data_IF_229508544882
#
_entry.id   IF_229508544882
#
_cell.length_a   1.000
_cell.length_b   1.000
_cell.length_c   1.000
_cell.angle_alpha   90.00
_cell.angle_beta   90.00
_cell.angle_gamma   90.00
#
_symmetry.space_group_name_H-M   'P 1'
#
loop_
_entity.id
_entity.type
_entity.pdbx_description
1 polymer ?
#
# COMPACT_ATOMS: atom_id res chain seq x y z
N UNK A 1 9.74 11.52 1.62
CA UNK A 1 8.38 10.88 1.97
C UNK A 1 8.09 11.00 2.87
N UNK A 2 8.73 10.03 4.17
CA UNK A 2 8.64 10.55 5.58
C UNK A 2 8.53 11.33 6.09
N UNK A 3 8.90 13.05 5.74
CA UNK A 3 9.09 14.52 6.93
C UNK A 3 7.96 14.75 5.72
N UNK A 4 7.23 14.48 4.98
CA UNK A 4 6.19 15.31 3.94
C UNK A 4 5.18 15.00 4.24
N UNK A 5 4.87 13.25 4.27
CA UNK A 5 3.47 12.54 3.94
C UNK A 5 2.91 12.36 5.40
N UNK A 6 1.37 13.00 5.67
CA UNK A 6 0.93 12.94 6.63
C UNK A 6 -0.11 11.69 6.64
N UNK A 7 -1.15 11.61 7.14
CA UNK A 7 -2.06 9.91 7.07
C UNK A 7 -3.18 10.84 6.67
N UNK A 8 -3.44 12.48 7.58
CA UNK A 8 -4.31 13.10 7.14
C UNK A 8 -4.55 13.52 5.50
N UNK A 9 -3.64 13.97 5.01
CA UNK A 9 -3.01 14.34 3.88
C UNK A 9 -3.73 13.37 2.59
N UNK A 10 -2.96 12.07 2.79
CA UNK A 10 -3.47 10.77 2.18
C UNK A 10 -4.53 10.57 1.81
N UNK A 11 -5.36 10.52 3.32
CA UNK A 11 -7.18 10.13 3.75
C UNK A 11 -7.38 11.46 2.03
N UNK A 12 -7.41 12.46 2.56
CA UNK A 12 -7.85 13.84 2.02
C UNK A 12 -7.54 13.56 0.01
N UNK A 13 -6.46 13.37 -0.36
CA UNK A 13 -6.20 13.31 -1.68
C UNK A 13 -6.89 11.47 -2.27
N UNK A 14 -6.86 10.33 -0.97
CA UNK A 14 -7.46 9.30 -1.49
C UNK A 14 -9.19 10.01 -1.82
N UNK A 15 -9.81 10.54 -0.86
CA UNK A 15 -10.80 10.93 -1.00
C UNK A 15 -11.52 11.69 -2.07
N UNK A 16 -10.86 12.61 -2.34
CA UNK A 16 -10.83 13.55 -3.56
C UNK A 16 -10.88 12.38 -4.94
N UNK A 17 -9.61 11.61 -4.75
CA UNK A 17 -9.69 10.83 -6.08
C UNK A 17 -10.47 9.49 -6.32
N UNK A 18 -10.91 9.19 -5.48
CA UNK A 18 -12.52 8.55 -5.37
C UNK A 18 -13.42 9.40 -5.55
N UNK A 19 -13.55 10.54 -5.20
CA UNK A 19 -14.89 11.66 -5.88
C UNK A 19 -14.82 11.89 -7.19
N UNK A 20 -13.23 11.80 -7.40
CA UNK A 20 -12.93 12.58 -9.40
C UNK A 20 -13.43 10.91 -10.23
N UNK A 21 -12.79 9.68 -9.34
CA UNK A 21 -13.12 8.57 -10.04
C UNK A 21 -14.84 8.76 -10.35
N UNK A 22 -15.80 8.92 -8.94
CA UNK A 22 -17.41 9.07 -8.85
C UNK A 22 -17.95 9.24 -10.70
N UNK A 23 -17.11 10.77 -10.42
CA UNK A 23 -17.75 11.46 -11.37
C UNK A 23 -16.87 11.58 -12.64
N UNK A 24 -16.49 11.38 -12.94
CA UNK A 24 -15.61 10.50 -14.32
C UNK A 24 -14.34 11.68 -14.63
N UNK A 25 -14.17 12.27 -13.29
CA UNK A 25 -12.58 13.44 -13.59
C UNK A 25 -11.55 12.59 -13.65
N UNK A 26 -11.53 11.36 -12.55
CA UNK A 26 -10.35 10.47 -12.75
C UNK A 26 -10.46 8.82 -13.67
N UNK A 27 -9.23 8.86 -14.10
CA UNK A 27 -9.27 7.43 -15.11
C UNK A 27 -8.12 6.45 -14.36
N UNK A 28 -8.60 4.69 -14.10
CA UNK A 28 -7.65 4.05 -13.58
C UNK A 28 -7.49 3.37 -15.47
N UNK A 29 -6.28 3.03 -15.61
CA UNK A 29 -6.13 1.62 -16.98
C UNK A 29 -5.96 0.48 -16.06
N UNK A 30 -6.17 -0.63 -16.53
CA UNK A 30 -6.26 -2.16 -15.76
C UNK A 30 -4.41 -2.00 -15.87
N UNK A 31 -3.91 -3.14 -14.61
CA UNK A 31 -2.41 -3.10 -14.46
C UNK A 31 -2.41 -3.71 -16.22
N UNK A 32 -1.37 -3.34 -16.55
CA UNK A 32 -0.31 -4.05 -17.44
C UNK A 32 0.87 -4.71 -16.78
N UNK A 33 0.97 -6.10 -16.81
CA UNK A 33 2.30 -6.78 -16.12
C UNK A 33 2.25 -7.96 -16.80
N UNK A 34 3.87 -7.64 -17.27
CA UNK A 34 5.26 -8.10 -17.68
C UNK A 34 5.53 -9.38 -16.84
N UNK A 35 5.50 -11.22 -16.86
CA UNK A 35 5.72 -12.29 -16.15
C UNK A 35 6.69 -12.73 -16.95
N UNK A 36 8.37 -12.13 -16.28
CA UNK A 36 9.28 -13.16 -16.94
C UNK A 36 9.61 -14.26 -16.18
N UNK A 37 9.73 -15.64 -16.75
CA UNK A 37 10.46 -16.70 -15.94
C UNK A 37 11.42 -17.01 -15.39
N UNK A 38 11.30 -17.24 -14.40
CA UNK A 38 12.67 -17.29 -13.57
C UNK A 38 13.29 -18.17 -12.31
N UNK A 39 14.18 -18.70 -11.85
CA UNK A 39 14.46 -19.91 -11.26
C UNK A 39 14.94 -19.46 -9.75
N UNK A 40 15.24 -19.81 -8.82
CA UNK A 40 15.40 -20.11 -7.16
C UNK A 40 17.18 -19.62 -7.12
N UNK A 41 17.43 -20.36 -8.56
CA UNK A 41 19.05 -20.01 -8.21
C UNK A 41 19.77 -18.22 -8.74
N UNK A 42 18.60 -17.70 -9.35
CA UNK A 42 18.64 -16.54 -9.73
C UNK A 42 18.60 -15.79 -8.80
N UNK A 43 18.09 -15.75 -7.45
CA UNK A 43 17.85 -14.87 -6.13
C UNK A 43 18.68 -15.21 -4.66
N UNK A 44 19.83 -16.61 -4.74
CA UNK A 44 20.37 -16.44 -3.65
C UNK A 44 19.52 -16.87 -2.45
N UNK A 45 20.39 -16.96 -1.14
CA UNK A 45 19.54 -17.02 0.26
C UNK A 45 18.28 -16.50 0.41
N UNK A 46 17.78 -15.51 0.13
CA UNK A 46 16.57 -14.51 0.43
C UNK A 46 15.55 -15.44 -0.66
N UNK A 47 15.60 -16.10 -1.37
CA UNK A 47 14.60 -16.96 -2.16
C UNK A 47 14.23 -18.05 -0.86
N UNK A 48 12.71 -18.18 -0.99
CA UNK A 48 12.00 -19.04 -0.31
C UNK A 48 12.05 -20.39 -0.82
N UNK A 49 13.03 -21.37 0.13
CA UNK A 49 13.21 -22.67 0.03
C UNK A 49 11.56 -23.35 -0.57
N UNK A 50 11.70 -24.30 -1.73
CA UNK A 50 10.51 -24.63 -2.31
C UNK A 50 9.53 -23.42 -3.21
N UNK A 51 10.00 -22.58 -3.26
CA UNK A 51 9.17 -21.83 -4.19
C UNK A 51 9.34 -22.09 -5.71
N UNK A 52 8.40 -22.44 -5.98
CA UNK A 52 8.15 -22.92 -7.38
C UNK A 52 6.47 -22.84 -7.86
N UNK A 53 6.43 -22.09 -9.29
CA UNK A 53 7.86 -21.62 -9.81
C UNK A 53 7.84 -20.19 -9.25
N UNK A 54 8.72 -19.58 -10.36
CA UNK A 54 9.77 -18.29 -9.39
C UNK A 54 9.02 -17.31 -11.00
N UNK A 55 8.66 -16.21 -10.79
CA UNK A 55 8.65 -15.13 -11.61
C UNK A 55 8.90 -13.88 -11.07
N UNK A 56 9.67 -12.84 -12.04
CA UNK A 56 9.60 -11.44 -12.13
C UNK A 56 8.65 -10.81 -12.69
N UNK A 57 7.59 -9.85 -11.89
CA UNK A 57 6.80 -9.41 -11.79
C UNK A 57 6.74 -8.19 -12.00
N UNK A 58 7.04 -7.50 -13.49
CA UNK A 58 7.19 -5.83 -13.29
C UNK A 58 5.45 -5.40 -13.86
N UNK A 59 5.01 -4.91 -12.99
CA UNK A 59 3.53 -4.29 -13.54
C UNK A 59 3.58 -2.30 -13.35
N UNK A 60 3.01 -2.10 -13.98
CA UNK A 60 2.48 -0.43 -14.87
C UNK A 60 1.15 -0.37 -14.12
N UNK A 61 0.69 0.49 -13.11
CA UNK A 61 -0.87 0.95 -12.69
C UNK A 61 -0.75 2.28 -12.98
N UNK A 62 -1.40 2.81 -14.32
CA UNK A 62 -1.58 4.15 -14.28
C UNK A 62 -3.12 4.54 -13.93
N UNK A 63 -3.04 5.90 -13.96
CA UNK A 63 -3.86 6.65 -13.65
C UNK A 63 -3.82 8.03 -13.75
N UNK A 64 -5.45 8.95 -14.08
CA UNK A 64 -4.85 10.02 -14.32
C UNK A 64 -6.14 10.83 -13.31
N UNK A 65 -5.94 12.26 -13.21
CA UNK A 65 -7.27 12.71 -11.79
C UNK A 65 -6.93 14.35 -13.42
N UNK A 66 -7.74 14.97 -14.25
CA UNK A 66 -8.01 15.90 -14.40
C UNK A 66 -7.97 17.23 -13.85
N UNK A 67 -8.58 17.08 -13.01
CA UNK A 67 -8.97 18.54 -11.96
C UNK A 67 -7.46 18.90 -11.22
N UNK A 68 -6.43 17.78 -11.37
CA UNK A 68 -5.60 17.82 -10.91
C UNK A 68 -3.80 18.31 -12.04
N UNK A 69 -4.50 18.15 -12.92
CA UNK A 69 -3.21 18.32 -14.51
C UNK A 69 -2.65 17.56 -14.29
N UNK A 70 -2.67 16.20 -14.01
CA UNK A 70 -1.53 14.94 -13.94
C UNK A 70 -2.68 13.21 -13.99
N UNK A 71 -0.95 12.87 -14.60
CA UNK A 71 -1.24 11.28 -15.25
C UNK A 71 0.26 10.53 -14.18
N UNK A 72 -0.31 9.44 -13.37
CA UNK A 72 0.94 8.90 -13.03
C UNK A 72 0.87 7.52 -13.50
N UNK A 73 2.11 6.87 -13.39
CA UNK A 73 1.98 5.55 -13.70
C UNK A 73 3.35 4.83 -12.39
N UNK A 74 2.35 4.07 -11.66
CA UNK A 74 3.20 3.25 -10.52
C UNK A 74 3.93 2.13 -11.20
N UNK A 75 5.08 1.95 -11.22
CA UNK A 75 5.51 0.71 -11.03
C UNK A 75 5.86 -0.02 -10.02
N UNK A 76 5.71 -1.19 -9.84
CA UNK A 76 5.98 -2.20 -9.04
C UNK A 76 7.34 -3.39 -9.67
N UNK A 77 8.17 -3.97 -9.27
CA UNK A 77 9.22 -4.90 -9.46
C UNK A 77 9.18 -6.08 -8.19
N UNK A 78 8.32 -7.17 -8.58
CA UNK A 78 8.71 -7.59 -7.38
C UNK A 78 8.88 -9.38 -8.23
N UNK A 79 9.45 -10.23 -7.01
CA UNK A 79 9.81 -11.52 -7.51
C UNK A 79 8.63 -12.74 -6.88
N UNK A 80 7.51 -13.03 -7.32
CA UNK A 80 6.73 -13.98 -6.97
C UNK A 80 7.14 -15.05 -7.38
N UNK A 81 6.29 -16.16 -5.91
CA UNK A 81 6.78 -17.30 -5.72
C UNK A 81 5.72 -18.21 -5.39
N UNK A 82 5.56 -19.30 -5.32
CA UNK A 82 4.40 -19.95 -4.45
C UNK A 82 4.81 -21.33 -3.77
N UNK A 83 4.44 -21.16 -2.47
CA UNK A 83 5.12 -22.39 -1.44
C UNK A 83 3.63 -22.63 -1.14
N UNK A 84 3.97 -24.29 -1.43
CA UNK A 84 3.00 -25.25 -0.59
C UNK A 84 3.16 -25.57 0.59
N UNK A 85 2.39 -24.99 1.46
CA UNK A 85 1.59 -25.08 2.96
C UNK A 85 0.90 -26.12 3.81
N UNK A 86 0.85 -26.89 4.50
CA UNK A 86 -0.61 -28.00 4.59
C UNK A 86 -1.77 -28.01 3.42
N UNK A 87 -1.07 -28.24 2.25
CA UNK A 87 -1.70 -28.77 0.91
C UNK A 87 -2.20 -27.70 0.31
N UNK A 88 -1.79 -26.11 0.01
CA UNK A 88 -2.22 -25.04 0.10
C UNK A 88 -1.21 -24.15 -0.33
N UNK A 89 -1.12 -23.76 -1.72
CA UNK A 89 0.00 -22.72 -2.19
C UNK A 89 -0.41 -21.76 -2.14
N UNK A 90 0.60 -20.50 -0.94
CA UNK A 90 0.87 -19.90 -1.04
C UNK A 90 1.46 -18.53 -1.51
N UNK A 91 1.02 -17.62 -2.02
CA UNK A 91 1.76 -16.67 -2.75
C UNK A 91 2.55 -16.25 -2.11
N UNK A 92 3.75 -15.69 -2.81
CA UNK A 92 5.04 -14.85 -1.52
C UNK A 92 5.87 -14.12 -3.11
N UNK A 93 6.11 -12.61 -2.43
CA UNK A 93 6.27 -11.21 -2.99
C UNK A 93 8.31 -11.79 -2.15
N UNK A 94 8.71 -11.89 -2.71
CA UNK A 94 10.32 -12.32 -2.23
C UNK A 94 10.79 -10.75 -3.23
N UNK A 95 11.10 -10.39 -1.99
CA UNK A 95 11.90 -8.92 -1.65
C UNK A 95 13.55 -9.12 -2.82
N UNK A 96 14.05 -8.37 -3.69
CA UNK A 96 15.29 -7.94 -4.24
C UNK A 96 16.55 -8.42 -3.44
N UNK A 97 17.49 -7.68 -3.39
CA UNK A 97 18.23 -7.13 -2.62
C UNK A 97 17.90 -6.91 -1.48
N UNK A 98 18.79 -6.96 -0.32
CA UNK A 98 18.98 -6.93 1.42
C UNK A 98 18.33 -5.71 1.50
N UNK A 99 19.28 -4.67 0.54
CA UNK A 99 18.68 -3.06 0.71
C UNK A 99 17.53 -2.13 -0.10
N UNK A 100 16.56 -3.33 -0.89
CA UNK A 100 15.33 -3.14 -2.20
C UNK A 100 15.12 -1.35 -2.04
N UNK A 101 16.38 -0.92 -3.04
CA UNK A 101 16.33 0.13 -3.80
C UNK A 101 15.60 0.31 -4.80
N UNK A 102 15.07 1.30 -5.32
CA UNK A 102 13.44 1.13 -6.08
C UNK A 102 12.67 0.16 -6.67
N UNK A 103 12.20 -0.79 -5.96
CA UNK A 103 11.77 -1.67 -6.43
C UNK A 103 10.19 -1.03 -6.50
N UNK A 104 9.77 -0.15 -6.27
CA UNK A 104 8.52 0.78 -6.57
C UNK A 104 9.05 2.26 -6.65
N UNK A 105 8.43 2.75 -8.16
CA UNK A 105 9.01 3.91 -8.17
C UNK A 105 7.23 4.47 -8.98
N UNK A 106 6.89 5.70 -8.82
CA UNK A 106 6.08 6.53 -9.42
C UNK A 106 6.17 7.52 -9.92
N UNK A 107 5.96 7.23 -11.43
CA UNK A 107 5.93 8.69 -12.38
C UNK A 107 4.81 9.89 -12.00
N UNK A 108 5.10 10.54 -12.07
CA UNK A 108 4.46 12.10 -12.08
C UNK A 108 4.33 12.66 -13.36
N UNK A 109 3.34 13.02 -14.63
CA UNK A 109 3.59 13.87 -15.65
C UNK A 109 2.20 14.68 -15.45
N UNK A 110 2.78 16.01 -16.13
CA UNK A 110 2.17 16.85 -16.59
C UNK A 110 0.88 16.35 -17.60
N UNK A 111 -0.80 16.24 -17.62
CA UNK A 111 -1.47 16.12 -18.74
C UNK A 111 -1.85 17.22 -19.13
N UNK A 112 -0.98 18.66 -18.98
CA UNK A 112 -1.05 19.48 -19.42
C UNK A 112 -0.19 20.04 -20.81
N UNK A 113 1.32 19.67 -20.10
CA UNK A 113 2.51 20.26 -20.95
C UNK A 113 3.12 18.72 -21.35
N UNK A 114 3.25 17.83 -20.91
CA UNK A 114 3.61 16.13 -21.44
C UNK A 114 5.41 16.17 -20.12
N UNK A 115 5.14 17.02 -19.77
CA UNK A 115 6.94 16.91 -19.12
C UNK A 115 6.97 15.96 -17.49
N UNK A 116 7.59 15.22 -17.56
CA UNK A 116 7.77 14.64 -16.23
C UNK A 116 8.09 15.47 -14.91
N UNK A 117 7.14 15.54 -13.89
CA UNK A 117 7.02 16.28 -12.67
C UNK A 117 7.79 15.94 -11.48
N UNK A 118 7.98 14.70 -11.36
CA UNK A 118 8.67 13.18 -10.02
C UNK A 118 8.95 12.31 -10.77
N UNK A 119 10.23 11.98 -9.70
CA UNK A 119 9.83 10.25 -9.67
C UNK A 119 10.10 9.94 -8.16
N UNK A 120 8.83 9.42 -7.81
CA UNK A 120 9.02 8.83 -6.34
C UNK A 120 9.09 7.59 -5.76
N UNK A 121 9.70 7.57 -5.02
CA UNK A 121 10.00 5.70 -4.23
C UNK A 121 8.74 6.03 -3.38
N UNK A 122 8.01 4.51 -3.97
CA UNK A 122 6.79 4.00 -3.32
C UNK A 122 6.82 2.83 -2.27
N UNK A 123 8.19 2.52 -1.65
CA UNK A 123 8.04 1.97 -0.67
C UNK A 123 7.73 2.07 1.06
N UNK A 124 7.70 3.85 1.32
CA UNK A 124 6.36 4.45 2.04
C UNK A 124 5.14 4.80 1.67
N UNK A 125 5.02 5.06 0.91
CA UNK A 125 4.06 6.02 0.13
C UNK A 125 2.72 4.22 -0.33
N UNK A 126 3.16 3.62 -0.31
CA UNK A 126 2.33 1.76 -1.00
C UNK A 126 1.25 1.84 0.26
N UNK A 127 2.31 1.54 1.81
CA UNK A 127 1.40 1.58 3.11
C UNK A 127 0.45 2.20 3.15
N UNK A 128 0.70 3.34 3.40
CA UNK A 128 0.03 4.79 3.71
C UNK A 128 -1.29 4.22 2.38
N UNK A 129 -1.14 4.47 1.09
CA UNK A 129 -2.10 4.54 0.44
C UNK A 129 -3.08 3.59 0.46
N UNK A 130 -2.42 2.49 0.91
CA UNK A 130 -3.19 1.24 0.95
C UNK A 130 -4.30 1.28 2.44
N UNK A 131 -3.76 1.59 3.54
CA UNK A 131 -4.20 2.01 4.79
C UNK A 131 -5.13 3.51 4.91
N UNK A 132 -4.92 4.10 4.16
CA UNK A 132 -5.96 5.37 3.74
C UNK A 132 -7.47 5.39 3.05
N UNK A 133 -7.52 4.10 1.95
CA UNK A 133 -8.32 3.86 1.18
C UNK A 133 -9.46 2.92 2.82
N UNK A 134 -9.02 2.38 3.31
CA UNK A 134 -9.65 1.42 4.75
C UNK A 134 -10.27 2.76 4.99
N UNK A 135 -9.56 3.88 5.72
CA UNK A 135 -9.85 4.55 6.46
C UNK A 135 -11.02 5.45 5.97
N UNK A 136 -10.98 5.96 4.57
CA UNK A 136 -11.59 6.51 3.49
C UNK A 136 -13.11 5.95 4.01
N UNK A 137 -13.01 4.18 3.33
CA UNK A 137 -14.38 3.69 2.94
C UNK A 137 -14.71 3.80 4.70
N UNK A 138 -14.09 3.39 5.90
CA UNK A 138 -14.67 3.63 7.10
C UNK A 138 -15.33 4.77 7.28
N UNK A 139 -14.87 6.35 6.69
CA UNK A 139 -15.57 7.37 7.13
C UNK A 139 -16.84 7.18 6.73
N UNK A 140 -17.02 7.09 5.48
CA UNK A 140 -18.28 7.01 4.91
C UNK A 140 -19.48 5.71 4.98
N UNK A 141 -18.58 4.45 5.61
CA UNK A 141 -19.32 3.39 5.26
C UNK A 141 -19.52 2.59 7.12
N UNK A 142 -18.82 3.13 7.76
CA UNK A 142 -18.55 2.91 9.62
C UNK A 142 -19.82 3.80 10.03
N UNK A 143 -20.54 2.85 11.26
CA UNK A 143 -21.66 3.58 11.96
C UNK A 143 -21.23 4.97 12.56
N UNK A 144 -21.90 6.11 12.25
CA UNK A 144 -21.12 7.50 13.13
C UNK A 144 -21.17 7.09 14.05
N UNK A 145 -21.26 6.60 15.26
CA UNK A 145 -20.94 6.37 16.50
C UNK A 145 -19.67 5.08 16.63
N UNK A 146 -19.27 4.82 15.81
CA UNK A 146 -18.33 4.22 15.78
C UNK A 146 -16.50 4.73 16.52
N UNK A 147 -16.51 3.84 17.73
CA UNK A 147 -15.25 4.45 18.60
C UNK A 147 -13.97 3.63 18.85
N UNK A 148 -14.29 2.64 18.27
CA UNK A 148 -13.40 1.29 18.60
C UNK A 148 -13.09 0.55 17.14
N UNK A 149 -11.27 0.42 17.00
CA UNK A 149 -10.97 -0.04 15.86
C UNK A 149 -10.62 -1.48 16.28
N UNK A 150 -11.10 -2.36 15.28
CA UNK A 150 -10.16 -3.95 15.60
C UNK A 150 -9.29 -3.61 14.44
N UNK A 151 -8.30 -3.67 14.97
CA UNK A 151 -6.83 -4.04 13.75
C UNK A 151 -6.53 -5.53 13.92
N UNK A 152 -6.88 -6.33 12.81
CA UNK A 152 -6.15 -7.25 12.84
C UNK A 152 -4.52 -7.70 12.31
N UNK A 153 -3.65 -8.52 12.99
CA UNK A 153 -2.32 -8.19 12.48
C UNK A 153 -1.73 -6.99 12.81
N UNK A 154 -0.37 -6.95 12.96
CA UNK A 154 1.04 -6.26 13.40
C UNK A 154 2.12 -5.75 12.59
N UNK A 155 1.99 -6.53 11.12
CA UNK A 155 2.69 -6.43 10.23
C UNK A 155 2.80 -4.68 10.09
N UNK A 156 4.19 -4.46 8.73
CA UNK A 156 3.91 -3.62 8.12
C UNK A 156 2.82 -2.75 7.97
N UNK A 157 2.09 -3.02 7.14
CA UNK A 157 0.44 -2.38 7.10
C UNK A 157 0.28 -2.13 8.16
N UNK A 158 -0.22 -2.72 9.25
CA UNK A 158 -1.12 -2.06 10.48
C UNK A 158 -0.42 -1.49 11.11
N UNK A 159 0.61 -0.50 11.12
CA UNK A 159 1.00 0.50 11.21
C UNK A 159 0.21 1.68 10.58
N UNK A 160 0.73 1.40 9.44
CA UNK A 160 -0.33 2.58 8.70
C UNK A 160 -1.65 3.07 8.94
N UNK A 161 -2.50 1.54 9.18
CA UNK A 161 -3.62 1.31 9.38
C UNK A 161 -4.34 2.29 10.24
N UNK A 162 -3.16 2.28 11.61
CA UNK A 162 -3.07 2.69 13.00
C UNK A 162 -3.19 4.35 12.49
N UNK A 163 -2.64 5.22 11.95
CA UNK A 163 -1.97 6.09 11.62
C UNK A 163 -3.26 7.18 10.56
N UNK A 164 -3.94 6.06 9.34
CA UNK A 164 -4.71 6.33 8.60
C UNK A 164 -6.10 6.92 9.51
N UNK A 165 -6.55 6.23 10.30
CA UNK A 165 -8.03 5.28 11.00
C UNK A 165 -7.76 6.50 11.93
N UNK A 166 -6.60 6.34 13.08
CA UNK A 166 -6.39 7.75 13.76
C UNK A 166 -6.61 9.00 13.36
N UNK A 167 -5.97 9.59 12.03
CA UNK A 167 -6.45 10.82 11.34
C UNK A 167 -7.54 11.08 11.45
N UNK A 168 -8.42 9.74 11.25
CA UNK A 168 -10.45 10.74 11.49
C UNK A 168 -10.94 11.08 12.52
N UNK A 169 -10.03 11.32 13.68
CA UNK A 169 -10.11 11.78 14.62
C UNK A 169 -11.94 11.66 15.55
N UNK A 170 -11.87 10.29 15.33
CA UNK A 170 -13.26 9.86 16.23
C UNK A 170 -12.81 8.46 16.93
N UNK A 171 -11.52 8.12 17.11
CA UNK A 171 -11.28 6.61 17.50
C UNK A 171 -10.96 7.01 19.17
N UNK A 172 -11.27 6.27 20.04
CA UNK A 172 -10.99 6.30 21.25
C UNK A 172 -10.25 4.91 21.72
N UNK A 173 -10.48 3.98 21.31
CA UNK A 173 -9.79 2.62 21.18
C UNK A 173 -9.21 2.23 20.21
N UNK A 174 -8.13 1.53 19.79
CA UNK A 174 -7.70 0.21 18.92
C UNK A 174 -7.34 -1.03 19.70
N UNK A 175 -8.14 -2.14 19.54
CA UNK A 175 -8.06 -3.12 19.80
C UNK A 175 -7.17 -4.13 18.60
N UNK A 176 -5.93 -4.35 19.30
CA UNK A 176 -5.15 -5.75 18.27
C UNK A 176 -5.12 -6.75 18.60
N UNK A 177 -5.82 -7.77 17.80
CA UNK A 177 -5.73 -9.34 17.85
C UNK A 177 -4.97 -9.77 16.81
N UNK A 178 -4.29 -11.25 17.42
CA UNK A 178 -4.05 -11.82 15.82
C UNK A 178 -5.57 -12.72 14.96
N UNK A 179 -4.66 -13.14 13.91
CA UNK A 179 -5.51 -13.81 12.81
C UNK A 179 -6.32 -15.03 13.66
N UNK A 180 -5.84 -15.42 14.55
CA UNK A 180 -6.77 -16.54 15.22
C UNK A 180 -6.69 -16.40 16.64
N UNK A 181 -7.89 -15.36 16.86
CA UNK A 181 -8.09 -15.48 18.67
C UNK A 181 -8.08 -14.06 19.43
N UNK A 182 -8.70 -13.10 19.27
CA UNK A 182 -8.76 -11.68 19.74
C UNK A 182 -8.66 -11.53 21.38
N UNK A 183 -7.38 -11.38 22.17
CA UNK A 183 -7.48 -10.59 23.53
C UNK A 183 -6.36 -9.45 23.39
N UNK A 184 -7.38 -8.27 24.30
CA UNK A 184 -6.90 -7.20 24.51
C UNK A 184 -5.30 -6.42 23.94
N UNK A 185 -4.46 -5.75 24.28
CA UNK A 185 -4.24 -4.07 24.97
C UNK A 185 -3.54 -3.22 24.65
N UNK A 186 -3.29 -1.86 24.44
CA UNK A 186 -2.38 -0.72 24.32
C UNK A 186 -1.27 -0.75 23.11
N UNK A 187 -1.90 0.19 22.11
CA UNK A 187 -0.94 1.16 21.70
C UNK A 187 -1.23 2.42 21.54
N UNK A 188 -1.30 3.80 22.51
CA UNK A 188 -0.95 4.95 22.21
C UNK A 188 -0.32 5.04 23.31
N UNK A 189 1.04 5.55 23.39
CA UNK A 189 2.10 6.39 24.19
C UNK A 189 3.66 6.24 23.76
N UNK A 190 3.86 7.10 23.09
CA UNK A 190 5.85 7.25 23.03
C UNK A 190 5.70 7.70 21.28
N UNK A 191 6.33 9.06 21.05
CA UNK A 191 7.25 10.33 21.89
C UNK A 191 6.97 11.65 21.01
N UNK A 192 7.01 12.38 22.52
CA UNK A 192 6.88 13.65 22.62
C UNK A 192 8.47 13.85 23.78
N UNK A 193 9.19 14.19 23.42
CA UNK A 193 10.53 14.72 24.62
C UNK A 193 11.32 13.62 24.97
N UNK A 194 12.96 14.11 24.43
CA UNK A 194 13.83 13.00 24.55
C UNK A 194 14.99 13.80 23.14
#
# INVERSE_FOLDING_TARGET
>A
MEKVLTAAAVNESLEHAALELATGGAVNAPPYRVFTPREEKDYGPQFPAGGTPAHHAYTSLSGAIASLDVTADRIDSDIITYIEREGRLHQRRVPGTADRKFCGLVYLYSSLTGELLAIIHDGYLQKFRVAGTGAVGAKHLAREDARVMALLGTGWQAQAGVHCFAALGRLDEIKVGPLKKVWLVDLVTSRVGG
#
